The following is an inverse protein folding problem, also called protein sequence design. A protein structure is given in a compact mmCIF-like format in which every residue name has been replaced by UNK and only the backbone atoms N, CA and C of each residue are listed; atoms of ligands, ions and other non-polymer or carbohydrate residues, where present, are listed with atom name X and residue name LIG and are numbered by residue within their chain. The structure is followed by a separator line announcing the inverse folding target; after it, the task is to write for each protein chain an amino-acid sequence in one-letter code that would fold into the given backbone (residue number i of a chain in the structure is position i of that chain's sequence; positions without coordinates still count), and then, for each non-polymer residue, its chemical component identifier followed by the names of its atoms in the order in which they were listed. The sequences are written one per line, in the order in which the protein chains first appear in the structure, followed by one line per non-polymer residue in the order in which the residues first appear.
data_IF_872153871655
#
_entry.id   IF_872153871655
#
_cell.length_a   1.000
_cell.length_b   1.000
_cell.length_c   1.000
_cell.angle_alpha   90.00
_cell.angle_beta   90.00
_cell.angle_gamma   90.00
#
_symmetry.space_group_name_H-M   'P 1'
#
loop_
_entity.id
_entity.type
_entity.pdbx_description
1 polymer ?
#
# COMPACT_ATOMS: atom_id res chain seq x y z
N UNK A 1 38.64 -27.99 21.01
CA UNK A 1 38.45 -28.33 20.51
C UNK A 1 36.52 -28.63 21.03
N UNK A 2 36.58 -26.98 21.32
CA UNK A 2 35.03 -26.78 21.89
C UNK A 2 34.42 -25.32 21.42
N UNK A 3 34.98 -24.86 19.99
CA UNK A 3 34.63 -23.58 19.45
C UNK A 3 33.17 -24.20 18.71
N UNK A 4 33.36 -25.45 17.81
CA UNK A 4 32.55 -25.78 16.84
C UNK A 4 31.26 -26.18 17.46
N UNK A 5 30.60 -26.11 18.91
CA UNK A 5 29.16 -26.59 19.22
C UNK A 5 28.77 -24.82 19.27
N UNK A 6 28.87 -23.90 20.02
CA UNK A 6 28.63 -22.32 19.97
C UNK A 6 28.37 -21.84 18.71
N UNK A 7 28.97 -22.24 17.33
CA UNK A 7 29.01 -21.84 16.93
C UNK A 7 27.73 -21.96 15.78
N UNK A 8 27.34 -23.85 15.85
CA UNK A 8 26.11 -24.43 15.36
C UNK A 8 24.61 -24.00 16.06
N UNK A 9 24.83 -23.89 17.05
CA UNK A 9 23.91 -23.23 17.83
C UNK A 9 23.40 -21.85 17.57
N UNK A 10 24.42 -21.03 17.28
CA UNK A 10 24.29 -19.53 16.43
C UNK A 10 23.63 -19.57 15.24
N UNK A 11 24.21 -20.56 14.63
CA UNK A 11 23.16 -21.10 13.00
C UNK A 11 21.69 -21.23 12.95
N UNK A 12 21.96 -22.14 13.80
CA UNK A 12 20.55 -22.66 13.87
C UNK A 12 19.70 -21.75 14.42
N UNK A 13 19.83 -20.61 15.88
CA UNK A 13 19.08 -20.05 16.18
C UNK A 13 18.58 -18.84 15.19
N UNK A 14 19.81 -18.34 14.78
CA UNK A 14 19.24 -17.07 13.31
C UNK A 14 18.12 -17.76 12.31
N UNK A 15 18.20 -18.73 12.08
CA UNK A 15 17.55 -19.00 10.89
C UNK A 15 16.11 -19.05 11.43
N UNK A 16 16.10 -19.80 12.50
CA UNK A 16 14.80 -20.25 13.09
C UNK A 16 14.38 -18.54 13.73
N UNK A 17 15.26 -17.69 14.42
CA UNK A 17 14.76 -16.16 15.15
C UNK A 17 14.54 -15.67 13.74
N UNK A 18 14.68 -15.38 12.72
CA UNK A 18 14.44 -14.80 11.05
C UNK A 18 13.27 -15.19 10.35
N UNK A 19 12.82 -16.27 10.47
CA UNK A 19 11.94 -17.02 9.98
C UNK A 19 10.83 -16.46 10.40
N UNK A 20 10.72 -16.40 12.53
CA UNK A 20 9.50 -16.58 13.05
C UNK A 20 9.63 -15.22 12.66
N UNK A 21 10.07 -13.68 13.46
CA UNK A 21 9.85 -12.69 12.43
C UNK A 21 9.58 -12.16 11.53
N UNK A 22 9.97 -12.74 10.08
CA UNK A 22 9.57 -12.45 8.91
C UNK A 22 7.86 -13.04 9.13
N UNK A 23 7.18 -14.21 9.32
CA UNK A 23 6.45 -14.74 10.06
C UNK A 23 5.31 -13.64 10.65
N UNK A 24 6.29 -13.62 11.93
CA UNK A 24 5.14 -12.27 12.77
C UNK A 24 5.15 -11.36 11.76
N UNK A 25 5.97 -10.50 11.53
CA UNK A 25 5.66 -9.30 10.94
C UNK A 25 4.66 -9.30 9.38
N UNK A 26 4.70 -10.33 8.39
CA UNK A 26 3.69 -10.69 7.82
C UNK A 26 2.61 -10.75 8.46
N UNK A 27 2.19 -11.52 9.11
CA UNK A 27 0.64 -11.82 10.12
C UNK A 27 0.49 -10.69 10.68
N UNK A 28 0.66 -9.58 11.38
CA UNK A 28 0.72 -8.75 11.59
C UNK A 28 0.40 -7.69 10.71
N UNK A 29 0.71 -7.62 9.55
CA UNK A 29 0.48 -6.88 8.27
C UNK A 29 -0.64 -6.87 7.79
N UNK A 30 -0.79 -8.37 7.48
CA UNK A 30 -2.51 -8.76 7.26
C UNK A 30 -3.80 -8.46 8.23
N UNK A 31 -3.21 -8.77 9.31
CA UNK A 31 -3.63 -8.52 10.42
C UNK A 31 -4.45 -6.83 10.34
N UNK A 32 -3.38 -6.23 10.32
CA UNK A 32 -3.32 -4.52 10.58
C UNK A 32 -4.63 -4.23 9.30
N UNK A 33 -4.14 -4.89 7.70
CA UNK A 33 -4.73 -4.45 6.74
C UNK A 33 -6.08 -4.63 6.44
N UNK A 34 -6.76 -5.87 7.09
CA UNK A 34 -7.75 -6.33 7.55
C UNK A 34 -8.72 -5.82 8.48
N UNK A 35 -8.27 -5.51 9.76
CA UNK A 35 -8.96 -4.33 10.22
C UNK A 35 -9.00 -3.06 9.66
N UNK A 36 -8.05 -2.84 8.93
CA UNK A 36 -8.68 -1.18 8.05
C UNK A 36 -9.90 -1.19 7.36
N UNK A 37 -10.06 -2.35 5.95
CA UNK A 37 -10.67 -2.77 5.23
C UNK A 37 -11.84 -3.21 5.80
N UNK A 38 -12.31 -3.71 7.48
CA UNK A 38 -13.11 -4.11 7.58
C UNK A 38 -13.82 -2.68 8.48
N UNK A 39 -12.60 -1.22 8.55
CA UNK A 39 -13.42 -0.25 9.32
C UNK A 39 -13.92 0.24 8.21
N UNK A 40 -13.18 0.24 6.67
CA UNK A 40 -14.01 1.08 5.72
C UNK A 40 -15.00 0.61 5.07
N UNK A 41 -15.26 -0.69 4.49
CA UNK A 41 -16.47 -1.34 4.77
C UNK A 41 -17.63 -1.13 6.13
N UNK A 42 -17.40 -1.14 7.01
CA UNK A 42 -18.11 -0.95 7.95
C UNK A 42 -18.91 0.93 8.18
N UNK A 43 -17.75 1.39 7.99
CA UNK A 43 -18.03 3.06 7.70
C UNK A 43 -19.12 3.57 6.65
N UNK A 44 -18.65 2.78 5.43
CA UNK A 44 -19.66 3.06 4.19
C UNK A 44 -20.78 1.95 4.60
N UNK A 45 -20.81 1.15 5.07
CA UNK A 45 -22.46 0.63 5.23
C UNK A 45 -23.42 2.09 5.83
N UNK A 46 -22.48 2.27 7.27
CA UNK A 46 -23.22 3.61 8.45
C UNK A 46 -23.90 4.39 7.70
N UNK A 47 -22.30 4.83 6.37
CA UNK A 47 -22.79 6.29 5.66
C UNK A 47 -23.85 6.11 4.96
N UNK A 48 -23.93 4.75 3.93
CA UNK A 48 -25.36 4.88 2.93
C UNK A 48 -26.22 4.64 3.88
N UNK A 49 -26.70 3.77 5.05
CA UNK A 49 -27.51 3.73 5.97
C UNK A 49 -28.29 4.87 6.35
N UNK A 50 -27.51 5.98 6.75
CA UNK A 50 -28.12 7.23 6.74
C UNK A 50 -28.03 8.04 6.03
N UNK A 51 -27.84 7.95 4.56
CA UNK A 51 -28.19 8.71 3.53
C UNK A 51 -29.62 8.19 3.26
N UNK A 52 -29.99 6.65 3.47
CA UNK A 52 -30.89 6.11 3.44
C UNK A 52 -32.00 6.97 4.11
N UNK A 53 -31.99 6.87 5.39
CA UNK A 53 -32.59 7.38 6.39
C UNK A 53 -33.30 8.60 6.44
N UNK A 54 -32.70 9.69 5.68
CA UNK A 54 -32.86 11.15 5.71
C UNK A 54 -33.87 10.92 3.61
N UNK A 55 -33.81 9.82 3.45
CA UNK A 55 -34.43 9.91 2.27
C UNK A 55 -34.57 10.91 1.34
N UNK A 56 -33.24 11.48 0.82
CA UNK A 56 -32.42 11.78 -0.38
C UNK A 56 -30.95 11.87 -0.02
N UNK A 57 -30.07 11.49 -1.18
CA UNK A 57 -28.59 11.55 -1.32
C UNK A 57 -27.90 12.71 -1.70
N UNK A 58 -27.61 13.85 -1.16
CA UNK A 58 -26.17 14.56 -1.76
C UNK A 58 -25.20 14.10 -2.38
N UNK A 59 -24.48 15.08 -3.57
CA UNK A 59 -23.77 14.92 -4.31
C UNK A 59 -22.37 14.59 -3.55
N UNK A 60 -22.15 15.04 -2.15
CA UNK A 60 -21.32 15.07 -0.83
C UNK A 60 -21.06 13.59 -0.42
N UNK A 61 -22.20 13.33 -0.18
CA UNK A 61 -22.72 11.37 0.56
C UNK A 61 -22.40 10.69 -0.98
N UNK A 62 -22.72 10.66 -2.17
CA UNK A 62 -21.99 9.55 -2.71
C UNK A 62 -20.87 9.84 -3.40
N UNK A 63 -19.85 11.00 -2.91
CA UNK A 63 -18.65 11.36 -3.49
C UNK A 63 -17.86 10.72 -1.87
N UNK A 64 -18.68 10.96 -0.87
CA UNK A 64 -18.12 10.46 0.44
C UNK A 64 -18.08 8.75 0.25
N UNK A 65 -19.10 8.27 -0.35
CA UNK A 65 -18.95 6.39 -0.79
C UNK A 65 -18.11 6.13 -1.62
N UNK A 66 -18.05 7.00 -2.56
CA UNK A 66 -16.86 7.29 -3.64
C UNK A 66 -15.36 7.09 -3.14
N UNK A 67 -15.36 8.10 -1.99
CA UNK A 67 -13.99 7.44 -1.25
C UNK A 67 -13.89 6.30 -0.57
N UNK A 68 -15.25 5.96 0.23
CA UNK A 68 -15.00 4.73 0.57
C UNK A 68 -14.60 3.35 -0.16
N UNK A 69 -15.37 3.67 -1.50
CA UNK A 69 -14.88 2.45 -2.09
C UNK A 69 -13.78 2.45 -2.95
N UNK A 70 -13.01 3.85 -3.39
CA UNK A 70 -11.92 3.62 -3.63
C UNK A 70 -10.83 3.55 -2.67
N UNK A 71 -10.71 3.28 -1.14
CA UNK A 71 -9.95 2.97 -0.27
C UNK A 71 -10.10 1.68 -0.07
N UNK A 72 -11.48 0.80 -0.17
CA UNK A 72 -11.94 -0.37 -0.13
C UNK A 72 -10.96 -1.00 -1.54
N UNK A 73 -11.37 -0.43 -2.22
CA UNK A 73 -10.42 -1.73 -3.55
C UNK A 73 -9.07 -1.58 -3.76
N UNK A 74 -8.34 -0.34 -2.87
CA UNK A 74 -6.85 -0.22 -2.60
C UNK A 74 -6.42 -1.24 -1.30
N UNK A 75 -7.09 -1.73 -0.44
CA UNK A 75 -7.10 -2.51 0.53
C UNK A 75 -6.95 -4.08 0.13
N UNK A 76 -8.34 -3.99 -1.02
CA UNK A 76 -8.70 -5.38 -1.24
C UNK A 76 -7.81 -6.11 -2.63
N UNK A 77 -6.75 -4.85 -3.63
CA UNK A 77 -5.65 -4.67 -4.03
C UNK A 77 -4.75 -4.89 -3.55
N UNK A 78 -4.14 -4.27 -2.05
CA UNK A 78 -3.42 -4.86 -1.22
C UNK A 78 -3.22 -6.28 -0.73
N UNK A 79 -4.14 -6.63 -0.41
CA UNK A 79 -4.43 -8.00 0.10
C UNK A 79 -4.07 -9.26 -1.23
N UNK A 80 -4.41 -8.83 -2.19
CA UNK A 80 -3.79 -9.84 -3.64
C UNK A 80 -2.66 -9.35 -4.32
N UNK A 81 -1.37 -8.64 -3.75
CA UNK A 81 -0.11 -8.00 -4.63
C UNK A 81 0.50 -7.97 -3.13
N UNK A 82 -0.01 -7.97 -2.08
CA UNK A 82 1.63 -8.04 -0.92
C UNK A 82 3.11 -6.98 -0.78
N UNK A 83 2.41 -5.85 -1.97
CA UNK A 83 3.18 -5.34 -1.74
C UNK A 83 2.68 -3.55 -0.95
N UNK A 84 3.17 -2.76 -0.44
CA UNK A 84 3.12 -1.50 -0.05
C UNK A 84 3.66 -0.85 -1.09
N UNK A 85 3.25 -0.53 -2.00
CA UNK A 85 3.55 0.56 -3.34
C UNK A 85 3.36 1.98 -2.42
N UNK A 86 4.13 2.75 -2.05
CA UNK A 86 3.64 4.22 -1.41
C UNK A 86 3.12 5.12 -2.94
N UNK A 87 2.63 4.80 -3.99
CA UNK A 87 1.89 4.92 -5.08
C UNK A 87 0.50 4.75 -4.54
N UNK A 88 0.02 3.45 -3.66
CA UNK A 88 -1.50 3.57 -3.42
C UNK A 88 -1.28 4.62 -2.68
N UNK A 89 -0.71 5.77 -1.42
CA UNK A 89 -1.41 6.76 -0.86
C UNK A 89 -1.09 7.90 -1.74
N UNK A 90 -0.49 8.24 -2.96
CA UNK A 90 -0.48 9.18 -3.69
C UNK A 90 -1.71 9.45 -4.94
N UNK A 91 -2.10 8.17 -5.13
CA UNK A 91 -3.74 7.98 -5.40
C UNK A 91 -4.58 8.43 -4.42
N UNK A 92 -4.57 8.03 -3.47
CA UNK A 92 -5.97 8.42 -2.15
C UNK A 92 -6.03 9.92 -2.33
N UNK A 93 -4.44 10.47 -2.02
CA UNK A 93 -4.28 11.90 -1.73
C UNK A 93 -5.27 12.47 -3.67
N UNK A 94 -4.68 11.87 -4.33
CA UNK A 94 -5.13 12.70 -5.55
C UNK A 94 -6.49 12.56 -5.55
N UNK A 95 -7.28 11.49 -5.53
CA UNK A 95 -8.86 11.35 -5.27
C UNK A 95 -9.39 11.86 -4.61
N UNK A 96 -9.05 11.95 -2.84
CA UNK A 96 -9.15 13.25 -1.88
C UNK A 96 -9.42 14.37 -2.23
N UNK A 97 -8.55 15.14 -2.98
CA UNK A 97 -8.13 16.26 -2.99
C UNK A 97 -9.32 16.75 -4.37
N UNK A 98 -9.39 15.91 -5.62
CA UNK A 98 -10.50 15.84 -6.28
C UNK A 98 -11.64 16.15 -5.79
N UNK A 99 -12.18 15.35 -5.01
CA UNK A 99 -13.40 15.04 -3.84
C UNK A 99 -13.87 16.66 -3.23
N UNK A 100 -12.97 17.00 -2.71
CA UNK A 100 -12.82 17.98 -1.90
C UNK A 100 -13.02 19.32 -2.95
N UNK A 101 -12.37 19.21 -4.19
CA UNK A 101 -12.59 20.21 -5.21
C UNK A 101 -13.93 20.16 -5.96
N UNK A 102 -14.37 19.13 -6.22
CA UNK A 102 -15.98 18.73 -6.94
C UNK A 102 -16.93 19.14 -5.46
N UNK A 103 -16.80 19.08 -4.19
CA UNK A 103 -17.79 19.00 -3.55
C UNK A 103 -17.95 21.04 -3.24
N UNK A 104 -16.74 21.49 -3.10
CA UNK A 104 -16.69 22.78 -3.18
C UNK A 104 -17.44 23.74 -4.20
N UNK A 105 -17.09 23.07 -5.54
CA UNK A 105 -17.68 23.85 -6.65
C UNK A 105 -19.09 23.46 -6.40
N UNK A 106 -19.50 22.69 -6.29
CA UNK A 106 -21.37 22.42 -6.02
C UNK A 106 -21.96 22.98 -5.30
N UNK A 107 -21.17 23.67 -4.06
CA UNK A 107 -21.47 24.76 -2.98
C UNK A 107 -21.46 26.12 -3.12
N UNK A 108 -20.35 26.18 -3.57
CA UNK A 108 -19.88 27.66 -3.62
C UNK A 108 -20.58 27.93 -5.67
N UNK A 109 -21.32 28.54 -6.00
CA UNK A 109 -21.57 28.44 -7.04
C UNK A 109 -20.83 29.61 -7.64
N UNK A 110 -19.97 30.67 -6.89
CA UNK A 110 -18.83 32.03 -7.39
C UNK A 110 -17.86 31.21 -6.82
N UNK A 111 -17.49 31.77 -8.17
CA UNK A 111 -15.73 31.26 -8.48
C UNK A 111 -14.98 31.68 -7.13
N UNK A 112 -14.38 31.07 -6.37
CA UNK A 112 -13.44 31.45 -5.00
C UNK A 112 -12.51 31.31 -5.60
N UNK A 113 -11.04 32.01 -4.69
CA UNK A 113 -9.80 32.05 -5.03
C UNK A 113 -9.45 30.43 -4.38
N UNK A 114 -10.39 29.91 -3.69
CA UNK A 114 -9.66 28.50 -3.63
C UNK A 114 -10.20 27.17 -4.47
N UNK A 115 -10.64 27.44 -5.23
CA UNK A 115 -10.41 26.37 -6.58
C UNK A 115 -9.66 26.59 -7.67
N UNK A 116 -8.62 27.80 -7.22
CA UNK A 116 -7.61 28.00 -8.25
C UNK A 116 -6.05 27.78 -7.16
N UNK A 117 -6.28 27.38 -5.84
CA UNK A 117 -5.56 27.05 -5.02
C UNK A 117 -5.36 25.27 -5.16
N UNK A 118 -6.64 24.80 -4.91
CA UNK A 118 -7.59 23.23 -4.82
C UNK A 118 -6.50 22.64 -6.43
N UNK A 119 -6.65 23.24 -7.30
CA UNK A 119 -6.18 23.07 -9.15
C UNK A 119 -5.03 23.09 -8.61
N UNK A 120 -4.17 24.21 -8.33
CA UNK A 120 -2.76 23.88 -8.07
C UNK A 120 -2.21 22.95 -7.32
N UNK A 121 -2.78 22.51 -6.19
CA UNK A 121 -2.07 22.30 -5.58
C UNK A 121 -1.99 20.41 -5.80
N UNK A 122 -3.75 19.99 -6.74
CA UNK A 122 -3.51 18.87 -7.81
C UNK A 122 -2.62 18.57 -9.10
N UNK A 123 -2.42 19.68 -9.50
CA UNK A 123 -1.34 20.13 -10.63
C UNK A 123 0.39 19.23 -9.98
N UNK A 124 0.54 20.27 -8.66
CA UNK A 124 1.86 19.45 -7.92
C UNK A 124 1.45 18.17 -7.83
N UNK A 125 0.75 17.54 -7.17
CA UNK A 125 0.52 16.10 -6.75
C UNK A 125 0.51 15.29 -8.06
N UNK A 126 0.10 15.83 -9.48
CA UNK A 126 0.14 15.28 -10.26
C UNK A 126 1.84 15.00 -11.14
N UNK A 127 2.52 16.33 -11.48
CA UNK A 127 3.88 16.27 -11.14
C UNK A 127 4.53 15.53 -10.16
N UNK A 128 4.40 15.87 -9.17
CA UNK A 128 4.76 14.75 -8.23
C UNK A 128 4.88 13.07 -8.28
N UNK A 129 3.47 12.49 -8.76
CA UNK A 129 3.56 11.20 -8.90
C UNK A 129 4.56 11.13 -10.50
N UNK A 130 4.35 11.59 -11.13
CA UNK A 130 4.93 12.04 -12.19
C UNK A 130 6.87 11.91 -12.09
N UNK A 131 7.46 12.19 -10.95
CA UNK A 131 8.93 12.52 -10.64
C UNK A 131 9.00 10.94 -9.94
N UNK A 132 7.86 10.43 -8.87
CA UNK A 132 8.31 9.61 -8.43
C UNK A 132 8.42 7.84 -9.34
N UNK A 133 7.57 8.10 -10.49
CA UNK A 133 6.87 7.54 -11.23
C UNK A 133 8.67 7.29 -12.70
N UNK A 134 9.34 8.58 -12.49
CA UNK A 134 10.36 8.70 -13.33
C UNK A 134 11.64 7.87 -12.88
N UNK A 135 11.23 8.43 -11.44
CA UNK A 135 12.56 7.94 -10.60
C UNK A 135 12.83 6.58 -10.35
N UNK A 136 11.81 5.58 -10.10
CA UNK A 136 11.16 4.25 -9.97
C UNK A 136 11.70 3.51 -11.04
N UNK A 137 11.14 3.84 -12.40
CA UNK A 137 11.58 3.53 -13.79
C UNK A 137 13.23 3.63 -14.35
N UNK A 138 13.64 4.34 -13.42
CA UNK A 138 15.47 4.18 -14.21
C UNK A 138 16.09 4.16 -13.14
N UNK A 139 15.75 3.85 -12.01
CA UNK A 139 16.91 3.65 -11.07
C UNK A 139 16.14 2.05 -10.40
N UNK A 140 15.81 0.83 -10.93
CA UNK A 140 15.74 -0.40 -10.27
C UNK A 140 16.66 -0.98 -9.12
N UNK A 141 16.01 -1.28 -7.86
CA UNK A 141 16.71 -1.57 -7.13
C UNK A 141 17.74 -3.04 -7.80
N UNK A 142 18.68 -2.97 -7.65
CA UNK A 142 19.31 -4.47 -7.33
C UNK A 142 18.87 -5.31 -7.40
N UNK A 143 18.54 -6.44 -7.59
CA UNK A 143 18.22 -7.57 -7.25
C UNK A 143 19.39 -8.41 -6.51
N UNK A 144 19.19 -8.71 -5.31
CA UNK A 144 20.06 -8.99 -4.63
C UNK A 144 20.19 -10.77 -4.78
N UNK A 145 21.18 -10.79 -5.41
CA UNK A 145 21.36 -12.69 -5.60
C UNK A 145 21.05 -13.32 -4.33
N UNK A 146 20.07 -14.08 -4.35
CA UNK A 146 20.37 -14.78 -3.44
C UNK A 146 21.27 -16.04 -3.51
N UNK A 147 22.02 -15.73 -2.70
CA UNK A 147 23.16 -16.85 -1.96
C UNK A 147 22.70 -17.66 -1.76
N UNK A 148 23.02 -19.13 -2.11
CA UNK A 148 23.23 -20.64 -1.66
C UNK A 148 22.64 -21.62 -2.95
N UNK A 149 23.67 -21.60 -3.57
CA UNK A 149 23.90 -23.34 -4.08
C UNK A 149 25.22 -23.27 -5.01
N UNK A 150 26.35 -23.26 -4.15
CA UNK A 150 27.75 -23.82 -4.37
C UNK A 150 27.96 -24.87 -3.96
N UNK A 151 28.33 -25.98 -4.25
CA UNK A 151 28.80 -27.50 -3.82
C UNK A 151 27.79 -28.29 -4.05
N UNK A 152 28.19 -28.43 -5.62
CA UNK A 152 27.97 -30.21 -6.14
C UNK A 152 28.66 -31.23 -7.31
N UNK A 153 29.03 -29.95 -8.12
CA UNK A 153 29.96 -30.51 -8.95
C UNK A 153 31.25 -30.87 -9.91
N UNK A 154 31.74 -31.47 -8.14
CA UNK A 154 33.36 -32.00 -8.06
C UNK A 154 33.64 -33.18 -8.07
N UNK A 155 32.72 -33.86 -7.90
CA UNK A 155 32.99 -35.67 -7.87
C UNK A 155 32.74 -36.33 -8.88
N UNK A 156 33.29 -36.30 -10.29
CA UNK A 156 32.89 -37.19 -10.97
C UNK A 156 33.34 -37.49 -12.42
N UNK A 157 34.75 -36.54 -12.91
CA UNK A 157 35.49 -37.29 -13.99
C UNK A 157 37.04 -37.44 -13.32
N UNK A 158 37.54 -38.71 -12.69
CA UNK A 158 38.67 -39.22 -12.84
C UNK A 158 38.47 -40.66 -12.76
N UNK A 159 37.95 -41.55 -13.33
CA UNK A 159 38.25 -42.75 -13.66
C UNK A 159 38.33 -43.47 -14.95
N UNK A 160 39.02 -43.12 -16.20
CA UNK A 160 39.85 -43.87 -16.70
C UNK A 160 41.19 -44.02 -16.98
#
# INVERSE_FOLDING_TARGET
MKLNWAERLRQHMHGCAESLGNLLVEAFHYLALFAIGATVFWSAVAAFIGMVSQGHAKIDDILLLFIYLELGAMVGIYFKTNHMPVRFLIYVAMTALTRLMIADIQHNHVPDDGIILVSVALLLLAVAILVVRFASSRFPSPSSPKGGSGERDLIGEDER
#
